data_IF_728025794101
#
_entry.id   IF_728025794101
#
_cell.length_a   1.000
_cell.length_b   1.000
_cell.length_c   1.000
_cell.angle_alpha   90.00
_cell.angle_beta   90.00
_cell.angle_gamma   90.00
#
_symmetry.space_group_name_H-M   'P 1'
#
loop_
_entity.id
_entity.type
_entity.pdbx_description
1 polymer ?
#
# COMPACT_ATOMS: atom_id res chain seq x y z
N UNK A 1 25.07 6.83 2.31
CA UNK A 1 23.90 6.82 2.04
C UNK A 1 23.62 4.90 1.43
N UNK A 2 23.20 4.14 2.12
CA UNK A 2 23.82 2.47 1.70
C UNK A 2 23.26 2.33 0.60
N UNK A 3 24.08 1.40 -0.09
CA UNK A 3 23.54 0.39 -1.43
C UNK A 3 22.12 -0.10 -1.72
N UNK A 4 21.59 -0.32 -0.41
CA UNK A 4 20.42 -0.83 -0.81
C UNK A 4 19.29 0.15 -0.74
N UNK A 5 19.50 1.45 0.20
CA UNK A 5 18.47 2.40 0.01
C UNK A 5 18.39 3.19 -1.35
N UNK A 6 20.25 3.19 -1.86
CA UNK A 6 20.02 3.86 -3.09
C UNK A 6 19.21 3.53 -4.39
N UNK A 7 19.32 2.40 -4.27
CA UNK A 7 19.03 0.73 -5.28
C UNK A 7 17.18 1.35 -5.41
N UNK A 8 16.55 0.92 -4.11
CA UNK A 8 15.25 1.80 -3.47
C UNK A 8 14.78 2.61 -4.44
N UNK A 9 15.47 4.09 -4.02
CA UNK A 9 15.03 5.04 -4.03
C UNK A 9 14.55 5.13 -6.16
N UNK A 10 15.90 4.30 -6.50
CA UNK A 10 15.37 4.66 -8.37
C UNK A 10 14.17 3.56 -8.59
N UNK A 11 13.49 2.92 -7.67
CA UNK A 11 12.70 1.99 -8.34
C UNK A 11 11.53 1.79 -6.75
N UNK A 12 10.90 3.38 -7.00
CA UNK A 12 9.83 3.01 -6.36
C UNK A 12 8.58 2.45 -6.10
N UNK A 13 8.91 1.58 -7.35
CA UNK A 13 7.82 0.02 -7.42
C UNK A 13 7.53 -1.14 -6.64
N UNK A 14 9.34 -1.11 -6.60
CA UNK A 14 9.85 -2.21 -5.73
C UNK A 14 9.92 -2.01 -4.26
N UNK A 15 10.17 -0.83 -3.58
CA UNK A 15 9.70 -0.72 -2.82
C UNK A 15 8.56 -0.47 -2.15
N UNK A 16 7.29 0.02 -2.77
CA UNK A 16 6.21 0.04 -2.21
C UNK A 16 5.62 -2.04 -1.75
N UNK A 17 6.22 -2.75 -3.00
CA UNK A 17 6.30 -4.68 -3.10
C UNK A 17 6.73 -5.02 -2.16
N UNK A 18 8.01 -4.22 -1.59
CA UNK A 18 9.00 -5.25 -0.26
C UNK A 18 7.92 -4.19 0.84
N UNK A 19 7.70 -3.22 0.88
CA UNK A 19 7.34 -2.68 2.26
C UNK A 19 5.75 -3.05 2.69
N UNK A 20 5.24 -3.31 1.31
CA UNK A 20 3.83 -4.22 1.28
C UNK A 20 3.78 -5.63 1.82
N UNK A 21 5.11 -6.09 1.26
CA UNK A 21 4.89 -7.41 1.59
C UNK A 21 5.21 -8.34 3.09
N UNK A 22 5.56 -6.90 3.87
CA UNK A 22 5.71 -6.92 5.62
C UNK A 22 4.87 -6.45 6.21
N UNK A 23 4.17 -5.19 5.92
CA UNK A 23 3.38 -4.36 6.48
C UNK A 23 1.90 -5.27 6.89
N UNK A 24 1.39 -6.03 5.78
CA UNK A 24 0.30 -6.46 5.41
C UNK A 24 0.03 -7.93 6.22
N UNK A 25 1.10 -8.46 6.60
CA UNK A 25 1.56 -9.92 7.05
C UNK A 25 1.31 -9.77 8.69
N UNK A 26 1.79 -8.43 9.09
CA UNK A 26 2.29 -7.97 10.54
C UNK A 26 0.57 -7.42 10.64
N UNK A 27 0.31 -6.67 9.98
CA UNK A 27 -1.46 -6.46 10.37
C UNK A 27 -2.26 -7.80 10.42
N UNK A 28 -2.27 -8.49 9.74
CA UNK A 28 -3.04 -9.20 9.68
C UNK A 28 -2.62 -10.50 11.21
N UNK A 29 -1.60 -10.18 11.23
CA UNK A 29 -1.35 -11.34 13.11
C UNK A 29 -2.16 -10.35 13.95
N UNK A 30 -1.63 -9.14 13.94
CA UNK A 30 -2.11 -8.31 14.82
C UNK A 30 -3.86 -8.20 15.05
N UNK A 31 -4.46 -8.25 13.72
CA UNK A 31 -5.60 -8.79 13.80
C UNK A 31 -6.25 -9.90 14.21
N UNK A 32 -5.38 -10.74 13.60
CA UNK A 32 -6.05 -11.88 14.68
C UNK A 32 -5.70 -12.44 15.92
N UNK A 33 -4.47 -11.77 16.04
CA UNK A 33 -4.13 -11.81 18.33
C UNK A 33 -4.87 -10.75 18.75
N UNK A 34 -5.38 -9.55 18.03
CA UNK A 34 -5.77 -8.63 19.18
C UNK A 34 -7.02 -8.54 18.94
N UNK A 35 -7.64 -8.51 17.64
CA UNK A 35 -9.21 -8.29 17.33
C UNK A 35 -10.47 -9.89 17.30
N UNK A 36 -9.58 -11.26 16.45
CA UNK A 36 -9.57 -12.32 16.35
C UNK A 36 -9.93 -13.02 17.97
N UNK A 37 -8.70 -12.48 18.61
CA UNK A 37 -8.53 -13.44 19.97
C UNK A 37 -7.73 -15.19 19.69
N UNK A 38 -7.62 -15.11 18.43
CA UNK A 38 -7.27 -17.02 18.03
C UNK A 38 -5.40 -17.00 18.02
N UNK A 39 -4.59 -17.75 18.71
CA UNK A 39 -3.56 -18.21 18.98
C UNK A 39 -2.85 -18.56 17.92
N UNK A 40 -3.07 -19.29 16.83
CA UNK A 40 -2.68 -19.89 16.10
C UNK A 40 -2.33 -18.70 14.62
N UNK A 41 -1.45 -19.06 13.89
CA UNK A 41 -0.95 -18.40 13.12
C UNK A 41 -1.43 -18.20 11.76
N UNK A 42 -2.20 -17.47 11.27
CA UNK A 42 -2.90 -17.85 10.00
C UNK A 42 -2.55 -17.61 8.45
N UNK A 43 -1.27 -18.48 8.70
CA UNK A 43 -0.35 -18.77 7.50
C UNK A 43 -1.59 -18.39 6.07
N UNK A 44 -1.91 -18.69 5.89
CA UNK A 44 -2.92 -18.89 4.51
C UNK A 44 -3.39 -17.62 4.35
N UNK A 45 -4.16 -16.55 5.11
CA UNK A 45 -4.55 -15.50 5.47
C UNK A 45 -3.31 -14.80 5.10
N UNK A 46 -2.44 -14.72 6.02
CA UNK A 46 -1.06 -14.18 5.44
C UNK A 46 -0.22 -13.92 4.37
N UNK A 47 -0.58 -15.42 3.43
CA UNK A 47 0.06 -15.41 2.27
C UNK A 47 -0.32 -14.62 1.68
N UNK A 48 -1.92 -14.66 1.29
CA UNK A 48 -3.14 -14.02 0.67
C UNK A 48 -2.89 -12.26 0.14
N UNK A 49 -3.50 -11.86 2.09
CA UNK A 49 -2.99 -10.58 2.08
C UNK A 49 -1.91 -10.09 1.41
N UNK A 50 -0.87 -10.74 1.62
CA UNK A 50 0.18 -10.19 1.38
C UNK A 50 0.72 -10.44 -0.40
N UNK A 51 0.20 -11.34 -0.83
CA UNK A 51 -0.42 -11.38 -2.68
C UNK A 51 -0.78 -10.41 -3.02
N UNK A 52 -2.04 -9.85 -2.84
CA UNK A 52 -3.10 -8.61 -2.77
C UNK A 52 -1.73 -7.73 -2.85
N UNK A 53 -1.43 -7.33 -1.29
CA UNK A 53 -0.41 -5.98 -1.50
C UNK A 53 0.71 -5.99 -1.98
N UNK A 54 1.32 -6.87 -2.20
CA UNK A 54 2.34 -6.52 -3.17
C UNK A 54 2.38 -6.94 -4.66
N UNK A 55 1.17 -7.76 -5.23
CA UNK A 55 0.90 -7.74 -6.58
C UNK A 55 -0.05 -6.51 -7.46
N UNK A 56 -1.12 -6.88 -6.31
CA UNK A 56 -1.69 -5.62 -6.95
C UNK A 56 -1.66 -3.91 -5.83
N UNK A 57 -2.11 -4.08 -4.80
CA UNK A 57 -2.16 -2.85 -3.80
C UNK A 57 -0.73 -1.87 -4.75
N UNK A 58 0.29 -2.67 -4.51
CA UNK A 58 1.83 -1.76 -4.75
C UNK A 58 1.83 -1.16 -6.03
N UNK A 59 1.83 -1.72 -6.96
CA UNK A 59 1.37 -1.31 -8.59
C UNK A 59 0.14 -0.17 -8.48
N UNK A 60 -0.64 -0.84 -8.41
CA UNK A 60 -2.06 0.37 -8.41
C UNK A 60 -1.58 2.08 -7.62
N UNK A 61 -1.23 2.00 -6.25
CA UNK A 61 -0.49 3.31 -5.77
C UNK A 61 0.23 3.90 -6.67
N UNK A 62 1.22 2.79 -6.71
CA UNK A 62 2.60 3.54 -7.89
C UNK A 62 1.87 4.64 -9.08
N UNK A 63 0.68 3.97 -9.88
CA UNK A 63 0.26 4.19 -10.87
C UNK A 63 -0.47 6.04 -10.28
N UNK A 64 -1.50 5.46 -9.48
CA UNK A 64 -2.10 6.54 -8.53
C UNK A 64 -1.17 7.90 -7.97
N UNK A 65 -0.27 7.59 -7.42
CA UNK A 65 1.39 8.47 -7.01
C UNK A 65 1.39 9.34 -8.36
N UNK A 66 1.74 8.67 -9.10
CA UNK A 66 2.09 8.96 -10.78
C UNK A 66 1.08 9.96 -10.98
N UNK A 67 0.02 9.59 -11.07
CA UNK A 67 -0.66 10.57 -11.51
C UNK A 67 -1.39 12.00 -10.57
N UNK A 68 -0.86 11.42 -9.60
CA UNK A 68 -1.31 12.87 -8.50
C UNK A 68 0.12 13.83 -8.78
N UNK A 69 1.03 12.96 -8.86
CA UNK A 69 2.20 14.14 -8.97
C UNK A 69 2.35 14.66 -10.25
N UNK A 70 1.80 14.59 -11.73
CA UNK A 70 1.44 14.70 -13.11
C UNK A 70 0.35 16.04 -12.60
N UNK A 71 -0.99 15.75 -11.91
CA UNK A 71 -1.93 16.78 -11.63
C UNK A 71 -1.50 17.68 -10.59
N UNK A 72 -0.45 17.51 -9.83
CA UNK A 72 -0.33 18.35 -8.98
C UNK A 72 1.62 18.58 -8.81
N UNK A 73 2.48 19.29 -9.66
CA UNK A 73 3.79 18.48 -9.32
C UNK A 73 4.81 19.49 -8.32
N UNK A 74 4.36 20.77 -7.79
CA UNK A 74 4.46 21.35 -6.81
C UNK A 74 4.85 20.28 -5.41
N UNK A 75 5.56 20.90 -4.79
CA UNK A 75 5.26 20.35 -3.32
C UNK A 75 5.34 21.41 -2.48
N UNK A 76 4.30 21.85 -2.55
CA UNK A 76 3.99 23.08 -2.09
C UNK A 76 2.15 22.78 -0.78
N UNK A 77 2.53 22.97 0.24
CA UNK A 77 1.10 22.85 1.01
C UNK A 77 -0.39 22.47 0.71
N UNK A 78 -0.56 23.32 -0.58
CA UNK A 78 -1.57 23.38 -0.94
C UNK A 78 -1.65 22.55 -2.08
N UNK A 79 -0.91 21.92 -3.03
CA UNK A 79 -0.70 20.82 -3.74
C UNK A 79 -0.84 19.67 -2.90
N UNK A 80 -0.39 19.72 -1.68
CA UNK A 80 -0.14 18.04 -0.79
C UNK A 80 -1.47 18.00 -0.37
N UNK A 81 -2.10 19.00 -0.17
CA UNK A 81 -3.67 19.16 0.24
C UNK A 81 -4.78 18.83 -0.84
N UNK A 82 -4.39 18.83 -1.92
CA UNK A 82 -5.28 18.86 -3.14
C UNK A 82 -4.70 17.22 -3.40
N UNK A 83 -3.58 16.59 -3.09
CA UNK A 83 -3.78 14.80 -3.43
C UNK A 83 -4.11 14.04 -2.65
N UNK A 84 -3.96 14.62 -1.17
CA UNK A 84 -4.61 13.86 -0.15
C UNK A 84 -6.42 13.93 -0.80
N UNK A 85 -6.81 15.12 -0.50
CA UNK A 85 -8.60 15.22 -1.05
C UNK A 85 -8.83 14.41 -2.03
N UNK A 86 -7.74 14.73 -3.34
CA UNK A 86 -8.14 13.58 -4.28
C UNK A 86 -8.16 12.41 -3.74
N UNK A 87 -6.95 11.82 -3.49
CA UNK A 87 -6.92 9.76 -2.73
C UNK A 87 -7.95 9.97 -1.88
N UNK A 88 -8.53 10.39 -0.98
CA UNK A 88 -9.83 10.32 -0.72
C UNK A 88 -11.25 10.10 -1.34
N UNK A 89 -11.41 10.33 -2.38
CA UNK A 89 -12.57 10.65 -3.55
C UNK A 89 -12.17 9.71 -4.60
N UNK A 90 -10.73 9.28 -4.82
CA UNK A 90 -10.76 8.42 -6.24
C UNK A 90 -9.80 6.75 -5.90
N UNK A 91 -8.62 7.14 -5.13
CA UNK A 91 -7.80 5.82 -5.05
C UNK A 91 -8.40 5.13 -4.04
N UNK A 92 -8.88 5.84 -2.61
CA UNK A 92 -9.26 5.44 -1.17
C UNK A 92 -10.42 4.27 -1.77
N UNK A 93 -11.96 4.60 -1.99
CA UNK A 93 -12.67 4.24 -2.65
C UNK A 93 -12.01 2.74 -3.99
N UNK A 94 -11.90 3.28 -4.82
CA UNK A 94 -11.00 2.54 -5.83
C UNK A 94 -10.30 0.86 -4.72
N UNK A 95 -9.83 1.40 -3.69
CA UNK A 95 -8.49 0.69 -3.29
C UNK A 95 -9.48 -0.12 -2.57
N UNK A 96 -10.72 0.10 -1.60
CA UNK A 96 -11.05 -0.51 -0.50
C UNK A 96 -12.60 -0.96 -1.26
N UNK A 97 -12.94 -0.81 -2.43
CA UNK A 97 -13.41 -1.80 -3.27
C UNK A 97 -12.99 -2.80 -4.03
N UNK A 98 -11.83 -2.65 -4.46
CA UNK A 98 -11.14 -3.87 -4.76
C UNK A 98 -10.93 -5.16 -3.51
N UNK A 99 -10.50 -4.66 -2.97
CA UNK A 99 -10.13 -5.04 -0.96
C UNK A 99 -11.50 -5.83 -0.98
N UNK A 100 -12.65 -5.33 -1.08
CA UNK A 100 -13.99 -6.26 -0.80
C UNK A 100 -14.55 -7.16 -1.59
N UNK A 101 -14.18 -7.17 -3.08
CA UNK A 101 -14.66 -7.72 -4.39
C UNK A 101 -13.35 -8.49 -4.82
N UNK A 102 -12.28 -8.36 -4.93
CA UNK A 102 -11.38 -9.30 -5.54
C UNK A 102 -10.71 -10.08 -4.81
N UNK A 103 -10.86 -9.52 -2.90
CA UNK A 103 -10.45 -10.49 -2.20
C UNK A 103 -11.26 -10.93 -1.01
#
# INVERSE_FOLDING_TARGET
MNKIGAFLNRQPLIRGIFAYSVIWPAAVVIEERFLAKKDELPVEKMVRYSTYAAFYVAPTLNVWLRTAKFLYPKSTMSHTFRKVALEQVTYTPFALTSFLFLM
#
